data_IF_532074501301
#
_entry.id   IF_532074501301
#
_cell.length_a   1.000
_cell.length_b   1.000
_cell.length_c   1.000
_cell.angle_alpha   90.00
_cell.angle_beta   90.00
_cell.angle_gamma   90.00
#
_symmetry.space_group_name_H-M   'P 1'
#
loop_
_entity.id
_entity.type
_entity.pdbx_description
1 polymer ?
#
# COMPACT_ATOMS: atom_id res chain seq x y z
N UNK A 1 -32.10 -12.57 -28.24
CA UNK A 1 -32.07 -13.03 -30.12
C UNK A 1 -32.80 -14.00 -30.56
N UNK A 2 -33.93 -13.66 -31.06
CA UNK A 2 -35.04 -14.79 -31.87
C UNK A 2 -34.38 -15.94 -32.32
N UNK A 3 -34.66 -17.34 -31.96
CA UNK A 3 -34.65 -18.28 -32.70
C UNK A 3 -35.98 -17.80 -33.61
N UNK A 4 -35.74 -17.47 -34.75
CA UNK A 4 -36.78 -17.15 -35.62
C UNK A 4 -36.82 -18.34 -36.51
N UNK A 5 -38.00 -19.15 -36.04
CA UNK A 5 -39.07 -19.84 -37.00
C UNK A 5 -38.73 -19.40 -38.03
N UNK A 6 -38.21 -20.25 -39.58
CA UNK A 6 -37.88 -20.14 -40.25
C UNK A 6 -36.83 -20.27 -41.03
N UNK A 7 -36.44 -21.45 -41.95
CA UNK A 7 -37.26 -22.16 -43.57
C UNK A 7 -37.12 -23.18 -43.38
N UNK A 8 -38.20 -23.76 -43.62
CA UNK A 8 -38.41 -25.59 -44.47
C UNK A 8 -39.85 -24.97 -44.74
N UNK A 9 -40.05 -24.30 -46.11
CA UNK A 9 -41.45 -24.56 -46.78
C UNK A 9 -42.08 -26.07 -47.08
N UNK A 10 -43.20 -26.29 -46.45
CA UNK A 10 -44.13 -27.05 -46.93
C UNK A 10 -45.12 -27.66 -45.79
N UNK A 11 -46.82 -27.27 -45.82
CA UNK A 11 -47.28 -27.04 -44.47
C UNK A 11 -48.15 -28.42 -43.92
N UNK A 12 -48.03 -28.51 -42.95
CA UNK A 12 -49.09 -28.91 -42.18
C UNK A 12 -49.49 -27.93 -40.82
N UNK A 13 -50.93 -27.07 -40.39
CA UNK A 13 -51.14 -26.61 -39.61
C UNK A 13 -51.15 -27.78 -38.03
N UNK A 14 -50.42 -27.40 -37.29
CA UNK A 14 -51.01 -28.52 -36.03
C UNK A 14 -50.80 -26.99 -34.73
N UNK A 15 -51.67 -26.51 -34.12
CA UNK A 15 -51.51 -25.90 -33.13
C UNK A 15 -50.73 -25.98 -31.88
N UNK A 16 -49.97 -24.38 -31.97
CA UNK A 16 -49.56 -24.26 -30.46
C UNK A 16 -50.50 -24.69 -29.19
N UNK A 17 -50.42 -25.85 -28.81
CA UNK A 17 -50.60 -26.44 -27.17
C UNK A 17 -49.38 -26.71 -26.27
N UNK A 18 -48.99 -25.54 -25.65
CA UNK A 18 -48.24 -26.53 -24.76
C UNK A 18 -48.89 -27.48 -23.55
N UNK A 19 -48.59 -28.15 -23.57
CA UNK A 19 -48.82 -28.97 -21.53
C UNK A 19 -48.01 -28.76 -21.05
N UNK A 20 -49.48 -28.14 -19.74
CA UNK A 20 -48.44 -27.87 -18.80
C UNK A 20 -47.08 -28.16 -18.06
N UNK A 21 -46.17 -28.00 -17.85
CA UNK A 21 -44.65 -28.41 -17.25
C UNK A 21 -43.10 -28.67 -17.71
N UNK A 22 -43.44 -27.92 -18.99
CA UNK A 22 -41.91 -27.54 -20.09
C UNK A 22 -41.36 -26.89 -19.37
N UNK A 23 -40.06 -27.32 -19.03
CA UNK A 23 -38.92 -26.86 -18.68
C UNK A 23 -38.62 -25.69 -19.49
N UNK A 24 -38.28 -24.33 -19.35
CA UNK A 24 -38.17 -23.28 -20.60
C UNK A 24 -36.48 -23.87 -20.93
N UNK A 25 -36.14 -23.74 -22.27
CA UNK A 25 -35.10 -24.39 -22.71
C UNK A 25 -33.82 -23.28 -22.10
N UNK A 26 -32.53 -23.67 -21.83
CA UNK A 26 -31.54 -22.80 -21.14
C UNK A 26 -30.66 -22.60 -22.51
N UNK A 27 -30.48 -21.22 -23.04
CA UNK A 27 -29.31 -21.20 -24.05
C UNK A 27 -28.27 -20.02 -23.06
N UNK A 28 -27.34 -20.40 -24.81
CA UNK A 28 -26.25 -19.24 -24.26
C UNK A 28 -24.96 -19.63 -25.27
N UNK A 29 -23.90 -19.07 -25.14
CA UNK A 29 -22.93 -18.73 -26.28
C UNK A 29 -21.80 -19.55 -25.50
N UNK A 30 -20.85 -20.34 -25.95
CA UNK A 30 -19.63 -20.75 -25.44
C UNK A 30 -18.45 -19.96 -25.54
N UNK A 31 -17.49 -19.92 -25.06
CA UNK A 31 -16.06 -18.78 -25.36
C UNK A 31 -14.72 -19.69 -24.99
N UNK A 32 -14.77 -20.64 -24.37
CA UNK A 32 -13.93 -21.43 -23.59
C UNK A 32 -13.99 -22.93 -23.86
N UNK A 33 -12.70 -23.97 -23.96
CA UNK A 33 -12.38 -25.25 -24.58
C UNK A 33 -13.41 -25.93 -23.32
N UNK A 34 -13.07 -25.43 -22.40
CA UNK A 34 -13.49 -26.27 -20.60
C UNK A 34 -15.52 -26.25 -21.00
N UNK A 35 -15.85 -25.25 -21.37
CA UNK A 35 -17.39 -25.35 -21.70
C UNK A 35 -18.05 -26.16 -23.05
N UNK A 36 -16.81 -26.19 -23.86
CA UNK A 36 -16.96 -26.83 -25.10
C UNK A 36 -17.24 -28.32 -25.06
N UNK A 37 -15.78 -28.82 -24.34
CA UNK A 37 -15.60 -30.16 -23.55
C UNK A 37 -16.51 -30.66 -22.80
N UNK A 38 -17.00 -29.60 -21.64
CA UNK A 38 -18.54 -30.20 -20.59
C UNK A 38 -20.01 -30.29 -21.65
N UNK A 39 -20.01 -29.34 -22.50
CA UNK A 39 -21.15 -29.91 -23.14
C UNK A 39 -21.41 -31.00 -24.40
N UNK A 40 -19.84 -31.02 -25.04
CA UNK A 40 -19.46 -31.99 -25.95
C UNK A 40 -19.60 -33.40 -25.10
N UNK A 41 -19.61 -33.67 -23.75
CA UNK A 41 -19.90 -35.02 -22.69
C UNK A 41 -20.72 -35.01 -22.06
N UNK A 42 -21.94 -34.30 -22.78
CA UNK A 42 -23.22 -34.45 -22.44
C UNK A 42 -24.00 -36.37 -22.75
N UNK A 43 -24.04 -36.74 -21.85
CA UNK A 43 -24.81 -38.06 -22.30
C UNK A 43 -25.56 -37.92 -23.30
N UNK A 44 -25.50 -38.87 -24.78
CA UNK A 44 -26.23 -39.45 -25.76
C UNK A 44 -25.15 -39.66 -26.61
N UNK A 45 -26.22 -39.68 -27.90
CA UNK A 45 -25.26 -39.56 -29.34
C UNK A 45 -24.96 -38.35 -29.87
N UNK A 46 -23.48 -38.17 -30.38
CA UNK A 46 -23.29 -36.43 -30.79
C UNK A 46 -23.69 -36.78 -32.68
N UNK A 47 -24.64 -35.98 -33.14
CA UNK A 47 -25.58 -35.69 -34.77
C UNK A 47 -24.40 -34.30 -34.96
N UNK A 48 -23.35 -34.26 -35.91
CA UNK A 48 -22.94 -33.57 -36.50
C UNK A 48 -23.41 -33.31 -37.69
N UNK A 49 -23.98 -31.77 -37.93
CA UNK A 49 -24.47 -31.86 -39.70
C UNK A 49 -23.40 -30.73 -39.99
N UNK A 50 -22.38 -30.71 -40.85
CA UNK A 50 -21.43 -29.91 -41.54
C UNK A 50 -20.88 -30.11 -42.82
N UNK A 51 -20.74 -28.91 -43.43
CA UNK A 51 -21.01 -29.18 -44.95
C UNK A 51 -19.40 -29.62 -45.26
N UNK A 52 -18.88 -29.83 -44.32
CA UNK A 52 -17.40 -30.88 -44.70
C UNK A 52 -17.39 -31.42 -43.23
N UNK A 53 -16.24 -32.67 -43.30
CA UNK A 53 -15.40 -32.75 -41.76
C UNK A 53 -13.82 -32.25 -41.95
N UNK A 54 -14.04 -31.54 -41.19
CA UNK A 54 -12.40 -31.01 -41.14
C UNK A 54 -11.94 -31.15 -40.08
N UNK A 55 -10.55 -31.10 -39.90
CA UNK A 55 -9.26 -31.37 -38.64
C UNK A 55 -9.98 -31.14 -37.55
N UNK A 56 -10.31 -30.01 -37.48
CA UNK A 56 -10.84 -29.28 -36.17
C UNK A 56 -12.45 -30.40 -35.74
N UNK A 57 -13.08 -30.55 -36.98
CA UNK A 57 -14.70 -31.83 -36.45
C UNK A 57 -14.15 -33.00 -35.56
N UNK A 58 -13.14 -33.51 -36.14
CA UNK A 58 -12.59 -34.89 -35.93
C UNK A 58 -12.09 -34.32 -34.82
N UNK A 59 -11.05 -33.50 -34.14
CA UNK A 59 -10.87 -33.55 -33.10
C UNK A 59 -12.06 -33.21 -31.66
N UNK A 60 -13.32 -32.81 -32.58
CA UNK A 60 -14.23 -32.40 -31.48
C UNK A 60 -14.84 -33.84 -30.79
N UNK A 61 -14.81 -35.03 -32.27
CA UNK A 61 -15.21 -36.25 -32.21
C UNK A 61 -14.63 -37.23 -31.02
N UNK A 62 -12.79 -36.85 -30.98
CA UNK A 62 -12.07 -37.53 -30.27
C UNK A 62 -12.06 -36.97 -28.72
N UNK A 63 -12.56 -35.88 -28.32
CA UNK A 63 -12.73 -35.20 -26.57
C UNK A 63 -13.91 -35.72 -26.35
N UNK A 64 -14.91 -36.31 -27.33
CA UNK A 64 -16.20 -36.69 -27.04
C UNK A 64 -15.88 -38.42 -26.22
N UNK A 65 -16.26 -38.53 -25.21
CA UNK A 65 -16.64 -39.58 -24.27
C UNK A 65 -17.91 -40.53 -24.15
N UNK A 66 -18.46 -39.38 -23.96
CA UNK A 66 -19.98 -39.58 -23.66
C UNK A 66 -20.85 -40.45 -24.57
N UNK A 67 -20.94 -40.72 -25.72
CA UNK A 67 -21.16 -41.59 -26.53
C UNK A 67 -20.46 -41.50 -27.98
N UNK A 68 -21.68 -41.78 -28.89
CA UNK A 68 -20.88 -41.94 -30.62
C UNK A 68 -21.26 -40.63 -30.96
N UNK A 69 -20.28 -40.16 -31.88
CA UNK A 69 -20.64 -38.75 -33.04
C UNK A 69 -20.55 -39.48 -34.50
N UNK A 70 -21.81 -38.75 -34.99
CA UNK A 70 -22.14 -39.52 -35.98
C UNK A 70 -22.17 -38.35 -37.24
N UNK A 71 -21.17 -38.17 -38.18
CA UNK A 71 -21.59 -36.90 -39.28
C UNK A 71 -22.58 -36.85 -40.51
N UNK A 72 -23.07 -35.96 -40.57
CA UNK A 72 -23.84 -35.65 -41.50
C UNK A 72 -23.17 -34.44 -42.87
N UNK A 73 -23.11 -35.06 -43.95
CA UNK A 73 -22.77 -34.18 -44.81
C UNK A 73 -23.56 -34.08 -46.38
N UNK A 74 -23.26 -33.33 -47.15
CA UNK A 74 -23.72 -33.32 -48.25
C UNK A 74 -23.10 -34.45 -49.34
N UNK A 75 -24.29 -34.70 -50.39
CA UNK A 75 -24.16 -35.54 -51.11
C UNK A 75 -22.68 -35.01 -51.68
N UNK A 76 -22.66 -34.07 -52.15
CA UNK A 76 -21.63 -33.18 -53.47
C UNK A 76 -19.90 -33.65 -52.60
N UNK A 77 -20.21 -33.39 -51.19
CA UNK A 77 -19.66 -33.59 -50.22
C UNK A 77 -19.00 -35.36 -50.19
N UNK A 78 -19.46 -36.48 -49.81
CA UNK A 78 -19.66 -37.79 -49.71
C UNK A 78 -18.73 -38.47 -50.24
N UNK A 79 -18.23 -38.52 -51.63
CA UNK A 79 -17.88 -39.15 -52.53
C UNK A 79 -16.63 -39.11 -51.77
N UNK A 80 -16.07 -38.10 -51.45
CA UNK A 80 -14.83 -38.08 -50.52
C UNK A 80 -14.39 -39.12 -49.48
N UNK A 81 -14.98 -39.19 -48.92
CA UNK A 81 -15.18 -40.13 -47.87
C UNK A 81 -14.85 -41.69 -48.11
N UNK A 82 -15.27 -41.98 -49.58
CA UNK A 82 -16.19 -43.87 -49.83
C UNK A 82 -14.53 -44.13 -49.40
N UNK A 83 -14.48 -45.45 -48.62
CA UNK A 83 -13.51 -46.23 -48.02
C UNK A 83 -13.44 -45.69 -46.65
N UNK A 84 -13.99 -44.71 -46.12
CA UNK A 84 -13.46 -43.77 -44.89
C UNK A 84 -14.71 -45.08 -43.54
N UNK A 85 -14.02 -45.28 -42.29
CA UNK A 85 -14.57 -46.24 -41.29
C UNK A 85 -15.56 -44.95 -40.34
N UNK A 86 -15.23 -43.97 -40.48
CA UNK A 86 -16.13 -42.81 -39.69
C UNK A 86 -17.38 -43.11 -40.04
N UNK A 87 -18.25 -42.99 -39.03
CA UNK A 87 -20.06 -42.97 -38.92
C UNK A 87 -20.12 -41.75 -40.03
N UNK A 88 -20.63 -41.79 -41.28
CA UNK A 88 -21.12 -40.87 -41.83
C UNK A 88 -22.46 -41.18 -42.28
N UNK A 89 -23.20 -40.56 -42.55
CA UNK A 89 -24.93 -40.07 -42.88
C UNK A 89 -24.90 -38.78 -44.19
N UNK A 90 -25.41 -39.54 -45.31
CA UNK A 90 -25.39 -38.71 -46.27
C UNK A 90 -26.31 -38.05 -46.88
N UNK A 91 -26.67 -36.45 -46.46
CA UNK A 91 -27.62 -35.59 -47.25
C UNK A 91 -27.79 -35.24 -48.54
N UNK A 92 -28.92 -35.68 -49.08
CA UNK A 92 -29.51 -35.04 -50.18
C UNK A 92 -29.68 -33.76 -51.01
N UNK A 93 -29.35 -32.51 -49.60
CA UNK A 93 -29.20 -31.17 -50.05
C UNK A 93 -27.91 -30.61 -49.50
N UNK A 94 -27.36 -29.52 -49.53
CA UNK A 94 -26.39 -28.71 -48.81
C UNK A 94 -26.47 -28.17 -47.61
N UNK A 95 -25.65 -28.39 -46.96
CA UNK A 95 -25.49 -27.87 -45.26
C UNK A 95 -25.22 -26.15 -45.34
N UNK A 96 -26.58 -25.42 -45.16
CA UNK A 96 -25.48 -23.75 -45.04
C UNK A 96 -24.83 -23.41 -43.94
N UNK A 97 -25.47 -23.96 -42.65
CA UNK A 97 -24.57 -23.73 -41.42
C UNK A 97 -24.38 -25.20 -40.80
N UNK A 98 -23.36 -25.40 -39.71
CA UNK A 98 -23.09 -26.22 -39.10
C UNK A 98 -23.89 -26.07 -37.47
N UNK A 99 -24.45 -27.46 -37.56
CA UNK A 99 -25.41 -27.59 -36.30
C UNK A 99 -24.66 -29.05 -35.69
N UNK A 100 -24.97 -29.02 -34.40
CA UNK A 100 -24.91 -30.21 -33.20
C UNK A 100 -26.12 -30.31 -32.63
N UNK A 101 -26.05 -32.16 -32.45
CA UNK A 101 -26.96 -32.57 -31.93
C UNK A 101 -26.62 -34.01 -31.08
N UNK A 102 -26.56 -33.22 -29.50
CA UNK A 102 -26.56 -34.46 -28.45
C UNK A 102 -27.62 -34.75 -28.13
N UNK A 103 -28.22 -36.10 -28.29
CA UNK A 103 -29.76 -37.09 -28.09
C UNK A 103 -29.24 -37.94 -27.09
N UNK A 104 -29.94 -38.01 -26.07
CA UNK A 104 -30.15 -39.10 -25.22
C UNK A 104 -30.51 -40.34 -25.91
N UNK A 105 -30.15 -41.29 -25.62
CA UNK A 105 -30.64 -42.98 -25.93
C UNK A 105 -32.12 -43.45 -24.73
N UNK A 106 -32.80 -44.27 -24.82
CA UNK A 106 -33.92 -44.57 -24.44
C UNK A 106 -34.62 -43.88 -23.31
N UNK A 107 -35.83 -43.24 -23.99
CA UNK A 107 -37.13 -42.18 -23.97
C UNK A 107 -36.75 -40.98 -23.10
N UNK A 108 -35.20 -40.26 -22.47
CA UNK A 108 -35.31 -39.19 -22.00
C UNK A 108 -35.18 -38.40 -23.25
N UNK A 109 -35.73 -36.99 -23.01
CA UNK A 109 -36.04 -36.21 -24.10
C UNK A 109 -35.20 -34.80 -23.85
N UNK A 110 -34.18 -35.25 -22.89
CA UNK A 110 -33.11 -33.92 -23.13
C UNK A 110 -32.10 -34.15 -23.66
N UNK A 111 -31.98 -32.97 -24.68
CA UNK A 111 -31.03 -33.09 -25.22
C UNK A 111 -30.51 -31.88 -25.74
N UNK A 112 -28.98 -31.26 -26.55
CA UNK A 112 -28.39 -30.24 -26.70
C UNK A 112 -28.13 -29.92 -27.57
N UNK A 113 -28.57 -28.68 -28.28
CA UNK A 113 -28.29 -28.26 -29.94
C UNK A 113 -27.37 -27.22 -30.05
N UNK A 114 -26.51 -27.38 -30.92
CA UNK A 114 -24.90 -26.30 -30.97
C UNK A 114 -25.16 -25.81 -32.48
N UNK A 115 -25.19 -24.55 -32.50
CA UNK A 115 -25.00 -23.90 -33.85
C UNK A 115 -23.67 -22.89 -33.97
N UNK A 116 -23.25 -23.22 -35.35
CA UNK A 116 -22.32 -21.97 -35.34
C UNK A 116 -20.78 -22.69 -35.67
N UNK A 117 -20.01 -21.58 -36.34
CA UNK A 117 -18.92 -21.90 -37.31
C UNK A 117 -17.98 -22.64 -36.24
N UNK A 118 -17.99 -22.70 -35.06
CA UNK A 118 -16.99 -23.27 -34.04
C UNK A 118 -17.14 -24.75 -34.23
N UNK A 119 -17.81 -25.43 -34.63
CA UNK A 119 -18.17 -26.98 -34.91
C UNK A 119 -17.26 -27.15 -35.77
N UNK A 120 -16.62 -26.77 -36.85
CA UNK A 120 -16.09 -26.62 -38.26
C UNK A 120 -14.34 -26.27 -37.91
N UNK A 121 -14.49 -24.82 -36.96
CA UNK A 121 -13.39 -24.12 -37.11
C UNK A 121 -13.07 -23.83 -36.03
N UNK A 122 -11.41 -24.28 -35.69
CA UNK A 122 -10.74 -23.98 -34.50
C UNK A 122 -11.21 -22.74 -33.55
N UNK A 123 -11.63 -22.46 -32.58
CA UNK A 123 -11.99 -20.55 -32.35
C UNK A 123 -10.84 -19.98 -31.69
N UNK A 124 -9.55 -21.03 -31.70
CA UNK A 124 -8.27 -20.67 -31.01
C UNK A 124 -8.75 -20.63 -29.28
N UNK A 125 -9.62 -21.00 -28.58
CA UNK A 125 -9.97 -20.89 -27.32
C UNK A 125 -8.90 -21.45 -26.32
N UNK A 126 -8.32 -21.01 -24.91
CA UNK A 126 -7.27 -21.61 -24.56
C UNK A 126 -7.99 -22.60 -23.17
N UNK A 127 -7.25 -23.27 -23.05
CA UNK A 127 -7.37 -24.71 -21.93
C UNK A 127 -7.65 -24.14 -20.92
N UNK A 128 -7.13 -22.83 -20.23
CA UNK A 128 -7.16 -22.05 -18.70
C UNK A 128 -7.18 -20.78 -19.40
N UNK A 129 -8.24 -19.85 -19.09
CA UNK A 129 -8.55 -18.92 -19.93
C UNK A 129 -8.44 -17.76 -18.01
N UNK A 130 -8.62 -18.16 -17.00
CA UNK A 130 -8.33 -17.30 -15.86
C UNK A 130 -6.24 -17.00 -15.68
N UNK A 131 -6.62 -15.56 -15.31
CA UNK A 131 -4.71 -14.94 -15.15
C UNK A 131 -5.00 -14.35 -13.44
N UNK A 132 -4.49 -14.59 -12.32
CA UNK A 132 -4.27 -14.27 -11.72
C UNK A 132 -2.51 -13.85 -10.74
N UNK A 133 -2.00 -12.78 -10.92
CA UNK A 133 -0.63 -12.40 -10.63
C UNK A 133 -0.60 -11.25 -10.70
N UNK A 134 0.78 -11.18 -10.39
CA UNK A 134 1.87 -9.60 -10.15
C UNK A 134 2.36 -9.90 -11.81
N UNK A 135 1.94 -8.59 -12.23
CA UNK A 135 3.14 -7.69 -13.41
C UNK A 135 3.26 -6.42 -13.05
N UNK A 136 4.45 -6.06 -14.15
CA UNK A 136 5.15 -4.57 -14.17
C UNK A 136 4.49 -3.84 -15.21
N UNK A 137 4.23 -2.49 -14.66
CA UNK A 137 3.92 -1.53 -15.46
C UNK A 137 4.78 -0.27 -16.08
N UNK A 138 4.78 -0.43 -17.60
CA UNK A 138 5.45 0.22 -18.38
C UNK A 138 4.84 1.51 -18.21
N UNK A 139 5.16 2.59 -18.22
CA UNK A 139 4.33 4.00 -18.12
C UNK A 139 5.49 5.13 -17.59
N UNK A 140 4.57 6.44 -17.18
CA UNK A 140 5.55 7.00 -16.11
C UNK A 140 5.92 7.38 -15.52
N UNK A 141 5.17 6.53 -14.48
CA UNK A 141 6.12 5.74 -12.96
C UNK A 141 6.22 4.66 -12.85
N UNK A 142 7.36 4.35 -11.81
CA UNK A 142 7.42 2.93 -11.89
C UNK A 142 6.38 2.38 -10.99
N UNK A 143 5.66 1.07 -11.34
CA UNK A 143 4.52 0.40 -10.75
C UNK A 143 4.39 -0.48 -11.53
N UNK A 144 3.62 -1.73 -10.76
CA UNK A 144 3.03 -3.03 -10.45
C UNK A 144 1.15 -2.71 -10.96
N UNK A 145 0.65 -3.81 -11.08
CA UNK A 145 -0.20 -4.26 -11.32
C UNK A 145 -0.84 -5.95 -10.65
N UNK A 146 -1.62 -6.38 -9.88
CA UNK A 146 -2.04 -7.55 -9.54
C UNK A 146 -3.15 -7.32 -11.16
N UNK A 147 -2.98 -8.73 -11.93
CA UNK A 147 -3.86 -8.67 -13.11
C UNK A 147 -5.03 -9.86 -12.44
N UNK A 148 -5.95 -9.60 -12.29
CA UNK A 148 -7.05 -10.92 -12.11
C UNK A 148 -8.12 -10.87 -13.03
N UNK A 149 -8.58 -12.10 -13.38
CA UNK A 149 -9.50 -12.00 -14.40
C UNK A 149 -9.52 -13.49 -15.15
N UNK A 150 -10.53 -12.95 -17.05
CA UNK A 150 -10.33 -14.02 -17.64
C UNK A 150 -9.55 -13.56 -18.74
N UNK A 151 -8.92 -14.08 -20.12
CA UNK A 151 -8.43 -13.43 -21.31
C UNK A 151 -9.33 -13.39 -22.04
N UNK A 152 -10.54 -14.02 -22.02
CA UNK A 152 -11.61 -14.03 -23.05
C UNK A 152 -12.91 -13.31 -22.55
N UNK A 153 -12.34 -12.73 -20.97
CA UNK A 153 -13.44 -11.63 -20.54
C UNK A 153 -12.87 -10.95 -20.55
N UNK A 154 -13.20 -10.15 -19.29
CA UNK A 154 -12.75 -9.14 -18.57
C UNK A 154 -11.63 -9.46 -17.76
N UNK A 155 -10.44 -8.61 -17.47
CA UNK A 155 -9.37 -8.39 -16.77
C UNK A 155 -9.54 -7.12 -15.94
N UNK A 156 -9.33 -6.84 -14.51
CA UNK A 156 -8.91 -5.84 -13.90
C UNK A 156 -7.00 -6.30 -13.34
N UNK A 157 -6.69 -4.46 -13.09
CA UNK A 157 -5.39 -4.54 -12.60
C UNK A 157 -5.83 -3.84 -11.11
N UNK A 158 -5.45 -4.21 -10.04
CA UNK A 158 -4.99 -3.21 -9.15
C UNK A 158 -3.40 -2.90 -9.02
N UNK A 159 -3.62 -1.51 -9.13
CA UNK A 159 -2.03 -0.79 -9.48
C UNK A 159 -1.91 -0.50 -8.18
N UNK A 160 -0.27 -0.51 -8.32
CA UNK A 160 0.46 0.27 -6.45
C UNK A 160 2.09 0.95 -7.67
N UNK A 161 1.82 2.15 -6.96
CA UNK A 161 3.22 2.65 -7.43
C UNK A 161 4.06 2.78 -6.49
N UNK A 162 5.50 2.67 -7.23
CA UNK A 162 6.64 3.23 -5.67
C UNK A 162 6.48 4.65 -5.71
N UNK A 163 6.27 4.59 -4.59
CA UNK A 163 6.80 5.96 -3.93
C UNK A 163 8.11 6.19 -2.93
N UNK A 164 8.48 6.96 -2.70
CA UNK A 164 9.41 7.43 -1.90
C UNK A 164 9.05 8.06 -0.31
N UNK A 165 8.92 7.28 0.48
CA UNK A 165 8.21 8.68 1.62
C UNK A 165 9.32 8.82 2.86
N UNK A 166 9.37 10.10 3.00
CA UNK A 166 10.18 10.41 4.16
C UNK A 166 9.05 9.63 5.67
N UNK A 167 10.10 9.33 6.68
CA UNK A 167 9.30 9.38 8.27
C UNK A 167 10.57 9.55 9.20
N UNK A 168 10.12 9.21 10.15
CA UNK A 168 10.88 9.95 11.30
C UNK A 168 11.09 8.20 11.33
N UNK A 169 12.72 7.96 12.04
CA UNK A 169 12.93 7.09 12.32
C UNK A 169 13.74 6.92 14.27
N UNK A 170 14.62 5.84 14.11
CA UNK A 170 13.74 6.05 16.13
C UNK A 170 15.02 6.56 16.30
N UNK A 171 15.00 7.30 17.33
CA UNK A 171 15.32 8.34 18.40
C UNK A 171 16.70 8.26 18.69
N UNK A 172 17.57 8.49 17.90
CA UNK A 172 19.04 8.90 18.86
C UNK A 172 19.94 9.69 19.59
N UNK A 173 20.23 9.29 20.87
CA UNK A 173 20.93 10.24 21.86
C UNK A 173 21.61 10.32 21.41
N UNK A 174 22.54 12.03 21.84
CA UNK A 174 23.74 12.71 21.65
C UNK A 174 23.55 13.76 22.86
N UNK A 175 24.81 13.70 23.24
CA UNK A 175 25.33 14.82 24.48
C UNK A 175 25.99 15.47 24.10
N UNK A 176 26.10 17.00 24.49
CA UNK A 176 26.46 17.94 24.10
C UNK A 176 27.22 18.87 25.34
N UNK A 177 27.91 19.36 25.76
CA UNK A 177 28.39 20.38 26.46
C UNK A 177 28.91 21.97 26.10
N UNK A 178 28.15 22.83 26.39
CA UNK A 178 28.37 23.79 25.68
C UNK A 178 29.26 24.80 27.62
N UNK A 179 30.36 25.67 26.70
CA UNK A 179 30.82 26.76 27.93
C UNK A 179 30.81 27.78 27.67
N UNK A 180 29.10 28.22 26.73
CA UNK A 180 28.61 29.23 27.34
C UNK A 180 27.17 29.50 27.29
N UNK A 181 26.48 29.87 27.24
CA UNK A 181 24.72 29.74 26.70
C UNK A 181 24.48 29.47 25.42
N UNK A 182 23.84 27.94 26.03
CA UNK A 182 23.47 27.41 23.97
C UNK A 182 22.61 28.32 23.27
N UNK A 183 22.00 28.07 22.18
CA UNK A 183 21.36 29.02 21.54
C UNK A 183 19.61 28.39 21.49
N UNK A 184 20.06 26.88 22.29
CA UNK A 184 18.50 26.19 22.32
C UNK A 184 17.95 25.28 20.65
N UNK A 185 19.23 25.43 19.95
CA UNK A 185 19.35 24.62 18.78
C UNK A 185 20.71 23.43 18.94
N UNK A 186 19.93 22.20 18.19
CA UNK A 186 20.30 21.02 17.60
C UNK A 186 20.21 20.49 16.34
N UNK A 187 21.05 20.86 15.78
CA UNK A 187 21.06 20.52 13.94
C UNK A 187 20.28 21.29 13.59
N UNK A 188 19.47 21.08 12.89
CA UNK A 188 17.66 20.88 12.26
C UNK A 188 16.76 21.94 13.21
N UNK A 189 17.18 21.70 14.55
CA UNK A 189 15.34 21.39 15.19
C UNK A 189 16.03 22.65 16.43
N UNK A 190 15.07 23.27 17.08
CA UNK A 190 15.02 24.11 18.33
C UNK A 190 14.03 23.66 19.45
N UNK A 191 14.72 23.85 20.07
CA UNK A 191 13.97 23.64 21.47
C UNK A 191 12.64 24.62 21.82
N UNK A 192 11.66 24.06 22.44
CA UNK A 192 10.45 25.13 22.69
C UNK A 192 10.10 25.59 24.01
N UNK A 193 10.71 26.94 24.22
CA UNK A 193 10.36 27.02 25.62
C UNK A 193 11.40 27.43 26.24
N UNK A 194 12.49 27.73 25.46
CA UNK A 194 13.85 27.69 25.55
C UNK A 194 14.77 28.93 25.91
N UNK A 195 14.65 29.72 27.23
CA UNK A 195 15.44 30.99 27.95
C UNK A 195 17.34 30.45 28.59
N UNK A 196 17.66 31.56 27.49
CA UNK A 196 19.40 31.22 27.60
C UNK A 196 19.44 31.42 29.36
N UNK A 197 18.69 33.09 29.75
CA UNK A 197 19.07 32.58 31.15
C UNK A 197 18.35 31.78 32.16
N UNK A 198 17.61 31.24 31.77
CA UNK A 198 16.85 30.06 33.31
C UNK A 198 17.77 29.46 33.12
N UNK A 199 18.22 29.04 34.52
CA UNK A 199 18.58 27.83 35.55
C UNK A 199 17.70 26.72 35.03
N UNK A 200 18.11 25.50 34.37
CA UNK A 200 17.33 23.95 34.10
C UNK A 200 17.88 23.05 34.86
N UNK A 201 17.07 22.20 35.35
CA UNK A 201 17.08 21.24 36.35
C UNK A 201 16.91 19.86 35.60
N UNK A 202 17.74 19.74 34.40
CA UNK A 202 17.49 18.41 33.57
C UNK A 202 15.77 18.20 33.02
N UNK A 203 15.50 19.51 33.41
CA UNK A 203 13.68 18.70 31.99
C UNK A 203 13.79 18.50 30.55
N UNK A 204 12.98 17.51 30.63
CA UNK A 204 12.49 17.45 29.32
C UNK A 204 12.09 18.76 28.59
N UNK A 205 12.26 19.07 27.50
CA UNK A 205 12.44 20.15 26.54
C UNK A 205 11.99 19.43 25.11
N UNK A 206 10.71 19.70 24.44
CA UNK A 206 10.82 19.40 23.15
C UNK A 206 11.25 20.43 21.97
N UNK A 207 12.10 19.13 21.08
CA UNK A 207 12.96 19.28 19.90
C UNK A 207 11.77 19.28 18.75
N UNK A 208 11.58 20.61 18.01
CA UNK A 208 10.76 21.05 16.82
C UNK A 208 11.17 21.78 15.54
N UNK A 209 11.46 21.32 14.77
CA UNK A 209 11.52 22.00 13.46
C UNK A 209 10.83 23.31 13.04
N UNK A 210 11.56 24.56 12.42
CA UNK A 210 11.11 25.41 11.67
C UNK A 210 9.33 25.62 11.37
N UNK A 211 9.54 24.17 10.73
CA UNK A 211 8.00 23.67 10.45
C UNK A 211 6.81 22.82 11.04
N UNK A 212 7.18 23.10 12.87
CA UNK A 212 6.34 22.66 13.66
C UNK A 212 6.43 21.01 14.07
N UNK A 213 7.33 20.77 12.97
CA UNK A 213 7.35 19.19 13.41
C UNK A 213 8.04 18.98 14.24
N UNK A 214 7.78 17.77 15.33
CA UNK A 214 8.45 17.57 16.73
C UNK A 214 9.44 16.57 16.26
N UNK A 215 10.16 16.59 16.42
CA UNK A 215 11.61 15.26 16.33
C UNK A 215 12.07 14.63 17.40
N UNK A 216 11.32 15.39 18.55
CA UNK A 216 11.89 14.93 19.84
C UNK A 216 11.82 15.60 20.93
N UNK A 217 13.18 15.21 22.01
CA UNK A 217 13.21 15.55 22.72
C UNK A 217 14.73 16.08 23.73
N UNK A 218 15.30 16.98 24.24
CA UNK A 218 16.22 17.52 24.82
C UNK A 218 15.95 17.14 26.63
N UNK A 219 16.97 16.60 27.64
CA UNK A 219 17.16 17.47 29.10
C UNK A 219 18.64 18.40 28.57
N UNK A 220 18.23 19.33 29.55
CA UNK A 220 19.14 20.43 29.57
C UNK A 220 19.18 20.66 31.37
N UNK A 221 20.72 20.59 31.49
CA UNK A 221 21.23 20.50 32.99
C UNK A 221 22.14 22.08 32.71
N UNK A 222 21.84 22.86 33.69
CA UNK A 222 22.24 24.10 33.52
C UNK A 222 23.53 23.48 34.74
N UNK A 223 25.09 23.92 34.35
CA UNK A 223 25.96 24.05 35.50
C UNK A 223 25.89 25.35 36.18
N UNK A 224 25.93 25.68 38.10
CA UNK A 224 26.13 26.63 37.92
C UNK A 224 27.61 27.16 38.83
N UNK A 225 28.00 27.99 39.29
CA UNK A 225 29.08 28.37 40.01
C UNK A 225 28.67 30.08 40.78
N UNK A 226 29.04 29.32 42.20
CA UNK A 226 29.35 30.77 43.10
C UNK A 226 30.42 31.83 42.73
N UNK A 227 29.56 32.81 41.97
CA UNK A 227 31.10 33.92 41.13
C UNK A 227 30.71 34.75 42.56
N UNK A 228 32.43 35.25 42.70
CA UNK A 228 31.77 36.86 43.86
C UNK A 228 31.88 37.21 42.85
N UNK A 229 30.60 38.66 43.10
CA UNK A 229 30.30 39.77 42.61
C UNK A 229 30.53 41.66 43.51
N UNK A 230 30.62 41.32 44.61
CA UNK A 230 31.04 42.38 45.68
C UNK A 230 30.95 42.31 47.02
N UNK A 231 30.80 43.58 47.47
CA UNK A 231 30.79 43.48 49.02
C UNK A 231 29.30 43.66 49.30
N UNK A 232 28.89 42.41 50.07
CA UNK A 232 27.78 42.82 50.87
C UNK A 232 26.98 43.80 51.74
N UNK A 233 26.54 44.86 51.19
CA UNK A 233 26.64 45.74 52.81
C UNK A 233 25.09 45.67 53.08
N UNK A 234 24.67 44.98 53.04
CA UNK A 234 22.80 44.83 53.73
C UNK A 234 23.05 44.17 54.83
N UNK A 235 24.32 42.77 54.98
CA UNK A 235 24.85 42.48 56.15
C UNK A 235 26.21 42.82 56.49
N UNK A 236 26.06 42.54 58.16
CA UNK A 236 27.33 43.21 58.75
C UNK A 236 27.26 41.83 60.05
N UNK A 237 28.96 41.85 60.15
CA UNK A 237 29.08 40.93 61.00
C UNK A 237 30.26 41.85 62.31
N UNK A 238 30.11 41.22 63.36
CA UNK A 238 30.36 42.70 64.71
C UNK A 238 31.90 41.52 65.17
N UNK A 239 32.92 42.06 64.64
CA UNK A 239 34.15 41.73 65.32
C UNK A 239 34.88 43.01 66.63
N UNK A 240 35.36 41.71 67.44
CA UNK A 240 36.06 42.98 69.06
C UNK A 240 36.75 42.55 69.27
N UNK A 241 38.16 41.99 68.34
CA UNK A 241 39.20 42.04 68.28
C UNK A 241 40.02 43.29 68.45
N UNK A 242 41.30 42.87 68.27
CA UNK A 242 42.35 44.56 68.41
C UNK A 242 42.04 45.15 66.82
N UNK A 243 41.86 46.57 66.74
CA UNK A 243 42.24 47.07 65.98
C UNK A 243 43.33 48.14 66.73
N UNK A 244 43.87 48.74 65.11
CA UNK A 244 45.29 49.21 65.08
C UNK A 244 45.54 50.10 63.75
N UNK A 245 46.25 51.37 63.70
CA UNK A 245 46.21 51.76 62.88
C UNK A 245 47.35 50.75 61.89
N UNK A 246 47.01 50.46 60.01
CA UNK A 246 47.63 49.44 59.45
C UNK A 246 47.94 48.15 60.32
N UNK A 247 47.23 47.60 61.11
CA UNK A 247 46.73 46.54 61.80
C UNK A 247 46.27 45.46 60.84
N UNK A 248 46.44 44.24 60.93
CA UNK A 248 46.14 43.08 59.95
C UNK A 248 45.52 41.66 61.19
N UNK A 249 44.27 41.45 60.96
CA UNK A 249 43.47 40.29 61.91
C UNK A 249 42.62 39.41 61.11
N UNK A 250 42.57 38.46 61.25
CA UNK A 250 41.61 37.65 60.47
C UNK A 250 40.31 37.11 61.09
N UNK A 251 39.31 37.44 60.38
CA UNK A 251 37.91 37.51 61.04
C UNK A 251 37.04 36.46 59.82
N UNK A 252 35.70 35.68 60.31
CA UNK A 252 34.62 35.07 59.31
C UNK A 252 33.48 35.82 59.37
N UNK A 253 33.57 36.64 58.00
CA UNK A 253 32.60 37.90 58.46
C UNK A 253 31.14 37.35 58.05
N UNK A 254 30.91 35.61 57.88
CA UNK A 254 30.00 35.03 57.51
C UNK A 254 30.24 34.29 55.74
N UNK A 255 31.36 34.28 55.29
CA UNK A 255 31.78 33.75 53.82
C UNK A 255 33.17 32.65 54.08
N UNK A 256 33.36 32.47 55.46
CA UNK A 256 34.93 31.86 55.50
C UNK A 256 35.51 33.17 56.48
N UNK A 257 36.81 32.56 56.55
CA UNK A 257 37.67 32.96 57.71
C UNK A 257 38.83 33.91 56.40
N UNK A 258 38.55 35.36 56.36
CA UNK A 258 39.66 36.21 55.61
C UNK A 258 40.16 37.18 56.29
N UNK A 259 41.43 37.87 55.75
CA UNK A 259 42.47 38.50 56.60
C UNK A 259 41.82 39.88 56.21
N UNK A 260 41.87 40.86 56.94
CA UNK A 260 41.55 41.76 57.13
C UNK A 260 42.42 43.55 57.34
N UNK A 261 42.65 44.33 57.14
CA UNK A 261 43.23 44.93 57.52
C UNK A 261 42.73 46.53 57.92
N UNK A 262 43.18 46.94 59.41
CA UNK A 262 42.14 48.11 59.80
C UNK A 262 43.14 49.75 59.67
N UNK A 263 42.83 50.97 58.84
CA UNK A 263 43.40 52.09 58.75
C UNK A 263 43.10 52.90 59.64
N UNK A 264 43.42 53.94 60.39
CA UNK A 264 42.84 55.13 61.39
C UNK A 264 42.44 55.57 60.22
N UNK A 265 41.34 56.23 59.72
CA UNK A 265 41.23 57.49 59.84
C UNK A 265 40.72 58.65 60.79
N UNK A 266 40.88 58.63 61.70
CA UNK A 266 40.52 59.61 62.33
C UNK A 266 40.78 59.04 64.24
N UNK A 267 40.81 60.22 64.74
CA UNK A 267 41.47 59.90 65.76
C UNK A 267 41.12 61.30 66.77
N UNK A 268 40.22 60.93 67.46
CA UNK A 268 39.62 62.41 68.86
C UNK A 268 40.53 61.93 70.08
N UNK A 269 41.97 63.32 70.53
CA UNK A 269 42.85 63.67 71.16
C UNK A 269 43.00 64.82 71.89
N UNK A 270 42.86 64.47 73.16
CA UNK A 270 43.07 66.01 74.09
C UNK A 270 44.47 65.49 74.92
N UNK A 271 44.89 66.59 75.70
CA UNK A 271 45.91 66.79 76.51
C UNK A 271 46.54 65.64 76.90
N UNK A 272 45.27 64.77 77.18
CA UNK A 272 45.70 63.45 77.90
C UNK A 272 46.38 62.18 77.18
N UNK A 273 45.69 62.03 76.12
CA UNK A 273 45.81 61.26 74.93
C UNK A 273 44.84 61.01 73.93
N UNK A 274 44.69 60.05 73.47
CA UNK A 274 43.47 59.73 72.11
C UNK A 274 42.22 59.11 73.21
N UNK A 275 41.53 59.70 73.12
CA UNK A 275 40.15 58.77 73.69
C UNK A 275 39.10 58.22 72.80
N UNK A 276 39.11 58.07 72.00
CA UNK A 276 38.60 57.53 70.41
C UNK A 276 39.32 57.60 69.28
N UNK A 277 39.27 56.21 68.35
CA UNK A 277 40.31 56.08 67.57
C UNK A 277 38.49 55.67 66.37
N UNK A 278 38.72 56.23 64.63
CA UNK A 278 38.13 55.47 63.95
C UNK A 278 38.64 54.74 62.71
N UNK A 279 38.45 53.30 62.31
CA UNK A 279 39.23 52.64 61.31
C UNK A 279 38.07 52.14 60.14
N UNK A 280 38.87 52.21 58.84
CA UNK A 280 38.35 51.64 58.01
C UNK A 280 38.82 50.31 57.80
N UNK A 281 38.16 49.65 57.70
CA UNK A 281 38.51 47.78 57.37
C UNK A 281 38.64 47.76 55.90
N UNK A 282 39.37 47.55 55.13
CA UNK A 282 40.02 46.72 54.03
C UNK A 282 40.31 45.26 54.13
N UNK A 283 39.78 44.39 53.24
CA UNK A 283 40.49 43.22 52.80
C UNK A 283 41.81 43.58 52.06
N UNK A 284 42.58 42.08 51.94
CA UNK A 284 44.01 42.35 51.42
C UNK A 284 44.38 42.90 49.58
N UNK A 285 43.12 42.80 49.36
CA UNK A 285 42.97 43.28 47.62
C UNK A 285 42.42 44.76 48.00
N UNK A 286 42.22 45.16 48.74
CA UNK A 286 42.23 47.11 49.17
C UNK A 286 40.94 47.39 48.96
N UNK A 287 40.09 46.53 48.92
CA UNK A 287 38.56 46.73 48.89
C UNK A 287 37.93 47.08 49.98
N UNK A 288 36.90 48.23 50.25
CA UNK A 288 36.39 48.24 51.55
C UNK A 288 35.64 47.61 52.51
N UNK A 289 35.49 47.08 53.21
CA UNK A 289 35.13 46.13 54.20
C UNK A 289 34.51 46.59 55.21
N UNK A 290 34.08 47.99 55.65
CA UNK A 290 33.26 48.06 56.56
C UNK A 290 34.59 48.67 57.77
N UNK A 291 33.98 49.64 58.78
CA UNK A 291 34.31 50.27 59.77
C UNK A 291 34.36 50.27 61.16
N UNK A 292 34.67 50.62 61.63
CA UNK A 292 35.03 50.41 63.56
C UNK A 292 35.72 51.49 64.24
N UNK A 293 35.85 51.44 65.32
CA UNK A 293 35.87 52.51 65.97
C UNK A 293 36.44 51.29 67.53
N UNK A 294 37.66 52.69 68.12
CA UNK A 294 38.36 52.01 69.11
C UNK A 294 37.71 53.07 70.36
N UNK A 295 37.43 52.85 71.38
CA UNK A 295 37.75 53.71 72.48
C UNK A 295 37.98 53.24 73.97
N UNK A 296 38.50 54.44 74.36
CA UNK A 296 39.69 53.95 75.72
C UNK A 296 38.83 53.39 77.11
N UNK A 297 38.66 52.15 77.36
CA UNK A 297 38.25 51.11 78.68
C UNK A 297 39.03 51.20 79.52
N UNK A 298 39.51 51.85 80.54
CA UNK A 298 40.12 52.10 81.08
C UNK A 298 41.71 51.98 81.25
N UNK A 299 42.33 51.22 81.06
CA UNK A 299 44.24 51.03 80.95
C UNK A 299 44.07 50.50 79.43
N UNK A 300 43.13 49.44 78.96
CA UNK A 300 42.95 49.14 77.89
C UNK A 300 42.20 49.71 76.77
N UNK A 301 42.02 49.45 75.55
CA UNK A 301 41.19 49.86 74.16
C UNK A 301 40.63 48.80 74.03
N UNK A 302 39.06 49.40 73.88
CA UNK A 302 37.82 48.24 73.31
C UNK A 302 37.73 48.91 72.08
N UNK A 303 37.89 47.48 70.98
CA UNK A 303 37.99 47.86 69.53
C UNK A 303 36.31 47.16 69.58
N UNK A 304 35.97 47.93 68.13
CA UNK A 304 34.92 46.56 67.77
C UNK A 304 34.79 47.15 66.24
N UNK A 305 34.61 46.15 65.07
CA UNK A 305 34.32 46.88 63.80
C UNK A 305 33.13 45.89 63.39
N UNK A 306 32.40 46.71 62.36
CA UNK A 306 31.54 46.09 61.11
C UNK A 306 31.61 45.70 60.03
N UNK A 307 32.03 44.43 59.39
CA UNK A 307 32.49 43.79 58.59
C UNK A 307 31.30 43.29 57.48
N UNK A 308 31.50 43.58 56.65
CA UNK A 308 30.80 43.52 55.65
C UNK A 308 31.16 41.85 54.92
N UNK A 309 30.09 40.89 54.54
CA UNK A 309 30.81 39.51 54.45
C UNK A 309 30.55 39.58 52.41
N UNK A 310 31.59 39.05 51.67
CA UNK A 310 31.67 39.15 50.59
C UNK A 310 30.39 38.52 49.84
N UNK A 311 29.74 39.13 48.57
CA UNK A 311 28.27 39.05 48.28
C UNK A 311 28.76 38.08 46.99
N UNK A 312 28.24 36.72 47.15
CA UNK A 312 28.26 35.70 45.91
C UNK A 312 26.66 35.39 44.94
N UNK A 313 27.01 35.14 43.66
CA UNK A 313 26.07 35.03 43.25
C UNK A 313 25.94 33.78 42.64
N UNK A 314 24.71 33.07 42.40
CA UNK A 314 25.12 31.46 41.30
C UNK A 314 24.84 32.08 40.22
N UNK A 315 25.89 32.25 39.54
CA UNK A 315 26.10 31.98 38.03
C UNK A 315 25.90 31.09 37.06
N UNK A 316 25.49 31.06 36.00
CA UNK A 316 25.13 30.17 35.32
C UNK A 316 26.61 29.72 34.47
N UNK A 317 27.35 28.43 34.14
CA UNK A 317 28.63 28.72 33.23
C UNK A 317 28.69 27.77 32.23
N UNK A 318 27.71 27.17 32.74
CA UNK A 318 28.32 25.58 31.29
C UNK A 318 26.49 25.35 31.33
N UNK A 319 26.07 24.54 30.18
CA UNK A 319 25.07 23.59 29.67
C UNK A 319 25.24 22.30 29.33
N UNK A 320 24.98 21.62 29.91
CA UNK A 320 24.95 20.17 29.24
C UNK A 320 23.62 19.91 29.07
N UNK A 321 23.62 19.42 27.67
CA UNK A 321 22.19 19.02 26.72
C UNK A 321 22.38 17.44 26.31
N UNK A 322 21.23 16.63 26.75
CA UNK A 322 21.47 15.42 25.98
C UNK A 322 20.29 15.34 25.33
N UNK A 323 20.34 15.60 24.03
CA UNK A 323 19.13 15.20 23.32
C UNK A 323 18.97 14.12 22.16
N UNK A 324 17.73 13.98 22.44
CA UNK A 324 16.85 12.70 21.42
C UNK A 324 16.16 13.09 20.53
N UNK A 325 17.04 12.89 19.54
CA UNK A 325 16.47 13.50 17.93
C UNK A 325 16.24 12.05 17.03
N UNK A 326 14.90 12.12 16.31
CA UNK A 326 14.66 11.00 15.14
C UNK A 326 15.22 11.57 14.25
N UNK A 327 16.04 10.56 13.07
CA UNK A 327 16.69 11.08 11.61
C UNK A 327 15.52 10.93 11.30
N UNK A 328 15.19 11.68 9.86
CA UNK A 328 14.50 11.97 8.46
C UNK A 328 15.08 10.28 7.83
N UNK A 329 14.41 9.22 7.83
CA UNK A 329 14.72 8.17 7.14
C UNK A 329 14.09 8.29 5.56
N UNK A 330 14.28 7.63 4.67
CA UNK A 330 13.88 7.25 3.35
C UNK A 330 13.42 6.03 2.86
N UNK A 331 12.32 5.72 2.80
CA UNK A 331 11.66 4.00 2.59
C UNK A 331 10.69 4.13 1.57
N UNK A 332 11.29 3.36 0.37
CA UNK A 332 10.48 3.02 -0.62
C UNK A 332 9.18 2.07 -0.26
N UNK A 333 8.47 2.68 -1.12
CA UNK A 333 6.98 1.29 -0.46
C UNK A 333 5.98 1.93 -1.68
N UNK A 334 5.18 0.76 -1.97
CA UNK A 334 4.43 0.28 -3.01
C UNK A 334 3.13 1.10 -2.14
N UNK A 335 2.42 2.17 -3.22
CA UNK A 335 1.25 2.57 -2.71
C UNK A 335 -0.34 2.44 -3.45
N UNK A 336 -0.99 1.76 -3.70
CA UNK A 336 -2.26 1.52 -3.95
C UNK A 336 -2.60 2.65 -4.66
N UNK A 337 -3.32 2.63 -6.04
CA UNK A 337 -3.83 3.34 -6.27
C UNK A 337 -5.27 3.33 -7.13
N UNK A 338 -5.77 1.65 -6.93
CA UNK A 338 -7.25 1.64 -6.77
C UNK A 338 -7.17 0.12 -7.61
N UNK A 339 -8.15 -0.45 -8.29
CA UNK A 339 -8.55 -1.23 -9.46
C UNK A 339 -9.32 -1.03 -10.37
N UNK A 340 -8.61 -1.18 -11.28
CA UNK A 340 -8.66 -0.50 -12.69
C UNK A 340 -9.28 -1.86 -13.97
N UNK A 341 -9.57 -1.19 -15.02
CA UNK A 341 -10.35 -2.31 -15.88
C UNK A 341 -9.31 -2.05 -16.65
N UNK A 342 -8.62 -3.61 -17.46
CA UNK A 342 -7.50 -3.66 -18.46
C UNK A 342 -8.46 -3.04 -19.90
N UNK A 343 -7.95 -2.84 -20.49
CA UNK A 343 -7.87 -1.78 -21.96
C UNK A 343 -7.65 -2.96 -22.85
N UNK A 344 -8.17 -3.35 -24.23
CA UNK A 344 -7.61 -4.28 -25.48
C UNK A 344 -6.17 -3.81 -25.22
N UNK A 345 -4.93 -4.30 -25.37
CA UNK A 345 -4.23 -4.40 -26.19
C UNK A 345 -2.87 -4.12 -24.58
N UNK A 346 -4.17 -4.60 -23.92
CA UNK A 346 -3.17 -4.90 -21.87
C UNK A 346 -2.56 -3.32 -21.64
N UNK A 347 -3.95 -2.55 -22.01
CA UNK A 347 -3.47 -0.88 -21.08
C UNK A 347 -4.52 -0.77 -20.03
N UNK A 348 -3.77 -0.25 -19.14
CA UNK A 348 -4.61 0.65 -17.63
C UNK A 348 -4.69 2.04 -17.78
N UNK A 349 -5.66 2.94 -17.44
CA UNK A 349 -5.20 4.51 -17.51
C UNK A 349 -5.69 4.62 -15.68
N UNK A 350 -4.55 5.28 -15.53
CA UNK A 350 -4.77 5.75 -13.78
C UNK A 350 -4.65 7.19 -13.44
N UNK A 351 -5.37 7.48 -13.05
CA UNK A 351 -5.56 9.41 -13.12
C UNK A 351 -5.09 9.96 -14.21
N UNK A 352 -5.70 9.70 -15.64
CA UNK A 352 -5.33 9.86 -16.68
C UNK A 352 -4.29 9.78 -17.53
N UNK A 353 -3.28 9.08 -16.54
CA UNK A 353 -2.17 8.99 -17.37
C UNK A 353 -2.32 7.23 -17.90
N UNK A 354 -1.44 6.72 -18.94
CA UNK A 354 -1.85 5.64 -19.90
C UNK A 354 -0.65 4.89 -19.16
N UNK A 355 -0.82 3.53 -18.83
CA UNK A 355 0.11 2.06 -18.74
C UNK A 355 0.11 1.34 -19.32
N UNK A 356 0.93 0.55 -19.75
CA UNK A 356 1.04 -0.95 -20.29
C UNK A 356 1.44 -1.99 -19.58
N UNK A 357 0.89 -2.87 -19.29
CA UNK A 357 1.05 -4.35 -18.87
C UNK A 357 1.75 -5.16 -20.01
N UNK A 358 3.10 -5.44 -19.35
CA UNK A 358 4.19 -6.03 -20.24
C UNK A 358 3.42 -7.78 -20.74
N UNK A 359 3.06 -8.14 -21.92
CA UNK A 359 2.69 -9.66 -21.70
C UNK A 359 0.95 -9.52 -22.09
N UNK A 360 0.72 -8.52 -22.14
CA UNK A 360 -0.70 -8.07 -22.44
C UNK A 360 -1.41 -8.02 -23.68
N UNK A 361 -0.27 -7.32 -24.56
CA UNK A 361 -0.09 -6.65 -25.35
C UNK A 361 -0.94 -7.69 -27.01
N UNK A 362 -1.73 -8.83 -26.78
CA UNK A 362 -2.52 -9.53 -27.42
C UNK A 362 -3.57 -9.55 -27.25
N UNK A 363 -4.27 -8.83 -26.11
CA UNK A 363 -5.54 -9.09 -24.77
C UNK A 363 -6.52 -8.34 -25.50
N UNK A 364 -7.65 -8.40 -25.70
CA UNK A 364 -8.86 -8.01 -26.54
C UNK A 364 -8.10 -8.15 -28.05
N UNK A 365 -7.52 -8.56 -28.85
CA UNK A 365 -7.01 -8.42 -30.23
C UNK A 365 -7.42 -10.27 -30.84
N UNK A 366 -8.55 -10.47 -30.17
CA UNK A 366 -9.09 -12.03 -31.10
C UNK A 366 -9.80 -11.85 -31.67
N UNK A 367 -10.27 -12.62 -33.05
CA UNK A 367 -11.25 -12.63 -34.22
C UNK A 367 -12.46 -12.59 -33.72
N UNK A 368 -13.19 -11.32 -33.26
CA UNK A 368 -14.97 -11.83 -33.31
C UNK A 368 -15.37 -12.31 -34.14
N UNK A 369 -16.38 -13.26 -33.48
CA UNK A 369 -17.22 -13.92 -34.83
C UNK A 369 -17.08 -15.36 -34.56
N UNK A 370 -16.37 -16.22 -34.21
CA UNK A 370 -16.17 -17.61 -34.30
C UNK A 370 -17.53 -17.99 -32.87
N UNK A 371 -18.36 -17.72 -32.71
CA UNK A 371 -19.37 -17.91 -31.71
C UNK A 371 -19.49 -19.41 -31.96
N UNK A 372 -20.30 -20.30 -30.35
CA UNK A 372 -20.64 -21.24 -30.79
C UNK A 372 -22.27 -21.35 -29.79
N UNK A 373 -22.89 -21.40 -29.92
CA UNK A 373 -24.06 -21.46 -29.61
C UNK A 373 -24.77 -22.11 -29.09
N UNK A 374 -25.19 -22.66 -27.95
CA UNK A 374 -25.83 -23.84 -27.44
C UNK A 374 -27.44 -23.27 -26.66
N UNK A 375 -27.90 -24.69 -27.25
CA UNK A 375 -29.33 -24.12 -26.48
C UNK A 375 -29.95 -26.21 -25.89
N UNK A 376 -30.01 -26.38 -24.64
CA UNK A 376 -30.50 -27.52 -23.80
C UNK A 376 -31.85 -27.69 -23.10
N UNK A 377 -33.08 -28.65 -23.96
CA UNK A 377 -34.60 -28.33 -23.04
C UNK A 377 -34.97 -29.53 -24.10
N UNK A 378 -35.80 -30.02 -22.79
CA UNK A 378 -36.82 -31.08 -23.00
C UNK A 378 -38.32 -30.52 -23.41
N UNK A 379 -39.00 -31.17 -24.53
CA UNK A 379 -38.68 -31.98 -25.45
C UNK A 379 -38.03 -31.27 -26.60
N UNK A 380 -37.38 -29.91 -26.48
CA UNK A 380 -37.54 -28.96 -28.40
C UNK A 380 -36.15 -29.80 -28.63
N UNK A 381 -35.30 -30.33 -27.99
CA UNK A 381 -33.86 -30.36 -28.77
C UNK A 381 -34.71 -32.09 -29.62
N UNK A 382 -34.99 -32.98 -29.05
CA UNK A 382 -35.44 -33.93 -29.87
C UNK A 382 -36.49 -33.91 -30.72
N UNK A 383 -37.33 -33.19 -30.86
CA UNK A 383 -38.52 -32.87 -31.68
C UNK A 383 -37.41 -32.24 -33.15
N UNK A 384 -36.74 -30.99 -32.67
CA UNK A 384 -35.47 -30.55 -33.97
C UNK A 384 -34.86 -31.78 -34.46
N UNK A 385 -34.02 -32.16 -33.45
CA UNK A 385 -33.06 -33.77 -34.22
C UNK A 385 -34.41 -33.96 -35.07
N UNK A 386 -35.79 -34.28 -34.93
CA UNK A 386 -36.86 -35.76 -35.67
C UNK A 386 -37.23 -34.25 -36.63
N UNK A 387 -37.48 -33.10 -36.48
CA UNK A 387 -37.99 -32.00 -37.53
C UNK A 387 -36.85 -31.76 -38.48
N UNK A 388 -35.62 -32.08 -38.16
CA UNK A 388 -34.76 -31.76 -39.36
C UNK A 388 -34.51 -33.01 -40.38
N UNK A 389 -35.20 -34.76 -40.01
CA UNK A 389 -35.04 -35.29 -40.61
C UNK A 389 -33.73 -36.48 -40.27
N UNK A 390 -33.24 -35.81 -39.74
CA UNK A 390 -31.50 -36.36 -39.46
C UNK A 390 -31.67 -37.83 -38.44
N UNK A 391 -32.69 -38.24 -37.37
CA UNK A 391 -33.38 -38.82 -36.57
C UNK A 391 -34.99 -39.87 -37.29
N UNK A 392 -35.09 -39.23 -38.49
CA UNK A 392 -36.09 -40.37 -39.25
C UNK A 392 -37.51 -39.50 -39.27
N UNK A 393 -37.31 -38.36 -39.19
CA UNK A 393 -38.62 -36.99 -39.34
C UNK A 393 -38.97 -37.14 -40.64
N UNK A 394 -39.84 -36.23 -41.15
CA UNK A 394 -40.58 -36.04 -42.11
C UNK A 394 -39.82 -35.71 -43.58
N UNK A 395 -39.26 -34.73 -42.99
CA UNK A 395 -38.14 -33.64 -44.21
C UNK A 395 -37.55 -34.64 -45.16
N UNK A 396 -36.75 -35.70 -44.08
CA UNK A 396 -35.73 -36.57 -45.03
C UNK A 396 -35.76 -37.99 -44.91
N UNK A 397 -37.17 -37.89 -44.92
CA UNK A 397 -37.47 -39.59 -44.63
C UNK A 397 -37.00 -40.65 -45.47
N UNK A 398 -36.46 -41.77 -45.13
CA UNK A 398 -35.65 -42.34 -46.59
C UNK A 398 -35.07 -41.92 -48.07
N UNK A 399 -34.55 -40.33 -47.20
CA UNK A 399 -33.34 -40.04 -48.31
C UNK A 399 -32.10 -39.69 -47.48
N UNK A 400 -31.96 -40.16 -46.52
CA UNK A 400 -30.50 -39.99 -45.87
C UNK A 400 -30.16 -41.51 -46.10
N UNK A 401 -28.95 -41.68 -46.53
CA UNK A 401 -28.16 -42.89 -46.36
C UNK A 401 -27.13 -43.23 -45.70
N UNK A 402 -26.39 -44.37 -45.59
CA UNK A 402 -25.01 -44.77 -44.94
C UNK A 402 -24.51 -44.31 -46.11
N UNK A 403 -23.04 -43.89 -45.51
CA UNK A 403 -21.90 -43.77 -46.60
C UNK A 403 -21.93 -44.88 -47.51
N UNK A 404 -21.74 -45.92 -47.01
CA UNK A 404 -21.74 -47.23 -47.52
C UNK A 404 -22.75 -47.28 -49.05
N UNK A 405 -23.96 -47.35 -48.31
CA UNK A 405 -25.75 -47.30 -49.45
C UNK A 405 -24.84 -46.31 -50.54
N UNK A 406 -24.59 -44.99 -49.97
CA UNK A 406 -23.87 -44.32 -50.82
C UNK A 406 -22.82 -44.37 -52.19
N UNK A 407 -22.10 -44.77 -51.54
CA UNK A 407 -20.62 -45.26 -52.31
C UNK A 407 -21.05 -46.51 -53.17
N UNK A 408 -21.75 -47.46 -53.10
CA UNK A 408 -22.16 -48.85 -53.54
C UNK A 408 -23.31 -48.52 -54.92
N UNK A 409 -24.14 -47.18 -54.60
CA UNK A 409 -24.99 -46.93 -55.72
C UNK A 409 -24.60 -45.66 -56.96
N UNK A 410 -23.44 -45.24 -56.58
CA UNK A 410 -22.77 -44.70 -57.51
C UNK A 410 -21.51 -45.02 -58.67
N UNK A 411 -21.71 -46.14 -57.94
CA UNK A 411 -20.88 -46.81 -59.55
C UNK A 411 -21.90 -46.95 -60.83
#
# INVERSE_FOLDING_TARGET
>A
MRWAVGVFLLGLAAAQVSPAGATLPTSGSLSDLSGLRSVLNAPGELHLVVPQITPWALRLREWRTAGPTTFYIPQSEARKYCGSTLPIRVLPGGVKEPVGFIVGQGGTLEGIALRGLGLIYDPGWAENDRIALWMGLSGPRTGRAWVEGSWTGSLTARVEFQVTERYLGDPVTTSYLFNHPWDGRIGDVRVQGYDPYRIYGGEPLALVEPSGTARGDCTLRSRTALVEVGVDTARTSRYTGALGNNHTFSFDPGTGVETFRSVEYAADCGWFGCGWRGYYIYDLQGRYRGSGSGTQCGWSWCTEASIYPRLFETRKTQEEVTARIRPWLERTVWQPQGTFPVEPGGIVRVNGAVYQIPGLEGYGRRPQGVGLEWMRGEPFVSYLARATGIMGGEVYRGQVVSLQEYCTNIR
#
